data_IF_946925089905
#
_entry.id   IF_946925089905
#
_cell.length_a   1.000
_cell.length_b   1.000
_cell.length_c   1.000
_cell.angle_alpha   90.00
_cell.angle_beta   90.00
_cell.angle_gamma   90.00
#
_symmetry.space_group_name_H-M   'P 1'
#
loop_
_entity.id
_entity.type
_entity.pdbx_description
1 polymer ?
#
# COMPACT_ATOMS: atom_id res chain seq x y z
N UNK A 1 17.75 26.73 -4.55
CA UNK A 1 17.94 25.34 -5.01
C UNK A 1 19.22 24.79 -4.49
N UNK A 2 18.89 23.70 -3.43
CA UNK A 2 19.52 22.53 -3.15
C UNK A 2 20.17 21.65 -4.67
N UNK A 3 21.11 21.87 -5.14
CA UNK A 3 21.86 20.64 -6.06
C UNK A 3 22.32 20.08 -5.34
N UNK A 4 22.15 18.42 -5.01
CA UNK A 4 22.83 17.30 -4.50
C UNK A 4 23.56 16.60 -5.38
N UNK A 5 24.82 17.11 -5.90
CA UNK A 5 25.33 15.85 -6.27
C UNK A 5 25.63 14.96 -6.11
N UNK A 6 25.38 13.23 -6.87
CA UNK A 6 25.28 12.53 -7.13
C UNK A 6 26.83 11.73 -7.52
N UNK A 7 27.55 11.79 -6.26
CA UNK A 7 29.03 11.33 -6.65
C UNK A 7 28.74 9.95 -7.09
N UNK A 8 29.80 9.48 -8.16
CA UNK A 8 29.66 8.54 -9.30
C UNK A 8 30.00 7.42 -8.96
N UNK A 9 29.24 6.61 -7.87
CA UNK A 9 29.41 5.13 -7.57
C UNK A 9 28.32 4.47 -8.08
N UNK A 10 28.21 4.56 -9.49
CA UNK A 10 27.26 4.09 -10.27
C UNK A 10 27.54 2.36 -10.75
N UNK A 11 28.77 1.76 -10.72
CA UNK A 11 29.63 0.78 -11.22
C UNK A 11 29.08 -0.59 -10.59
N UNK A 12 28.27 -0.82 -9.37
CA UNK A 12 28.15 -1.72 -8.12
C UNK A 12 26.47 -1.82 -8.34
N UNK A 13 25.73 -0.57 -8.30
CA UNK A 13 24.25 -0.70 -8.09
C UNK A 13 23.65 -0.75 -9.68
N UNK A 14 24.04 -0.47 -10.70
CA UNK A 14 23.91 -1.10 -11.73
C UNK A 14 24.13 -2.70 -12.57
N UNK A 15 25.00 -3.10 -12.17
CA UNK A 15 25.33 -4.35 -11.98
C UNK A 15 24.67 -5.32 -11.06
N UNK A 16 23.84 -4.77 -10.27
CA UNK A 16 22.55 -5.69 -9.80
C UNK A 16 21.47 -5.81 -10.31
N UNK A 17 20.84 -4.84 -10.57
CA UNK A 17 19.88 -4.63 -11.73
C UNK A 17 19.54 -5.29 -12.86
N UNK A 18 20.91 -5.71 -13.39
CA UNK A 18 20.87 -6.51 -14.75
C UNK A 18 20.91 -8.08 -14.64
N UNK A 19 20.99 -8.76 -13.60
CA UNK A 19 20.87 -10.05 -13.64
C UNK A 19 20.03 -10.58 -13.18
N UNK A 20 19.02 -10.70 -13.85
CA UNK A 20 17.13 -11.50 -14.26
C UNK A 20 17.50 -12.79 -13.36
N UNK A 21 17.34 -13.11 -12.33
CA UNK A 21 17.08 -14.15 -11.45
C UNK A 21 17.08 -14.04 -9.71
N UNK A 22 15.77 -12.96 -9.97
CA UNK A 22 15.60 -13.04 -8.22
C UNK A 22 14.92 -14.12 -7.86
N UNK A 23 15.54 -15.05 -7.30
CA UNK A 23 14.96 -16.64 -6.53
C UNK A 23 14.44 -15.98 -5.20
N UNK A 24 13.64 -16.72 -4.60
CA UNK A 24 11.98 -15.77 -3.84
C UNK A 24 12.28 -15.80 -2.55
N UNK A 25 13.72 -15.23 -2.56
CA UNK A 25 14.25 -14.24 -1.30
C UNK A 25 14.49 -13.04 -1.25
N UNK A 26 13.95 -12.46 -2.31
CA UNK A 26 14.32 -10.98 -2.52
C UNK A 26 14.26 -9.63 -2.15
N UNK A 27 13.68 -9.66 -0.65
CA UNK A 27 13.77 -8.22 -0.25
C UNK A 27 14.61 -7.97 0.45
N UNK A 28 15.67 -8.79 0.88
CA UNK A 28 16.90 -8.51 2.02
C UNK A 28 17.67 -7.46 1.83
N UNK A 29 17.73 -7.36 0.40
CA UNK A 29 18.79 -6.05 -0.34
C UNK A 29 18.46 -4.85 0.08
N UNK A 30 17.02 -4.95 -0.46
CA UNK A 30 16.32 -3.68 -0.42
C UNK A 30 15.79 -3.10 0.69
N UNK A 31 15.73 -3.98 1.89
CA UNK A 31 15.58 -3.84 3.12
C UNK A 31 16.94 -3.28 4.16
N UNK A 32 17.51 -3.38 3.65
CA UNK A 32 19.31 -3.36 4.20
C UNK A 32 19.51 -2.05 3.65
N UNK A 33 19.29 -1.27 2.60
CA UNK A 33 19.47 -0.39 2.21
C UNK A 33 18.37 0.69 2.67
N UNK A 34 17.00 0.39 3.04
CA UNK A 34 15.81 0.86 3.60
C UNK A 34 16.61 1.17 4.91
N UNK A 35 16.90 0.09 5.49
CA UNK A 35 17.86 0.36 7.41
C UNK A 35 19.55 1.36 7.35
N UNK A 36 19.94 1.26 6.30
CA UNK A 36 20.93 2.38 5.95
C UNK A 36 20.67 3.28 5.86
N UNK A 37 19.81 4.14 5.18
CA UNK A 37 19.33 5.33 5.06
C UNK A 37 18.31 5.65 6.05
N UNK A 38 17.40 5.35 6.81
CA UNK A 38 16.37 5.26 8.01
C UNK A 38 17.07 5.32 8.86
N UNK A 39 17.98 4.52 9.56
CA UNK A 39 18.26 4.50 10.51
C UNK A 39 20.11 5.07 10.24
N UNK A 40 20.93 4.98 9.59
CA UNK A 40 21.73 5.41 9.35
C UNK A 40 22.19 7.07 9.58
N UNK A 41 21.36 7.00 7.96
CA UNK A 41 21.47 8.75 7.37
C UNK A 41 20.47 9.60 8.11
N UNK A 42 19.12 8.92 8.60
CA UNK A 42 17.78 9.83 9.14
C UNK A 42 17.46 9.61 10.21
N UNK A 43 18.55 8.52 11.16
CA UNK A 43 18.74 8.83 12.65
C UNK A 43 17.27 8.21 13.24
N UNK A 44 16.27 7.08 12.63
CA UNK A 44 15.27 7.12 12.55
C UNK A 44 15.55 5.67 13.81
N UNK A 45 14.24 5.25 14.56
CA UNK A 45 14.25 4.13 15.19
C UNK A 45 13.30 3.08 14.78
N UNK A 46 13.65 2.36 14.51
CA UNK A 46 12.59 0.62 13.99
C UNK A 46 11.64 0.87 14.65
N UNK A 47 10.33 0.48 14.78
CA UNK A 47 9.30 0.37 15.52
C UNK A 47 8.74 -1.23 15.14
N UNK A 48 8.36 -1.30 13.67
CA UNK A 48 8.30 -2.97 13.45
C UNK A 48 8.65 -3.47 11.62
N UNK A 49 9.00 -4.28 11.45
CA UNK A 49 9.39 -4.63 9.96
C UNK A 49 8.04 -6.30 9.82
N UNK A 50 7.12 -6.08 9.23
CA UNK A 50 6.68 -7.65 9.07
C UNK A 50 6.91 -7.78 6.90
N UNK A 51 6.81 -8.62 6.96
CA UNK A 51 6.42 -9.39 5.43
C UNK A 51 5.58 -10.68 5.42
N UNK A 52 4.96 -10.89 4.33
CA UNK A 52 3.87 -11.30 3.80
C UNK A 52 3.98 -11.78 1.91
N UNK A 53 4.36 -12.92 1.96
CA UNK A 53 4.94 -12.96 0.79
C UNK A 53 5.59 -11.90 0.13
N UNK A 54 4.88 -10.82 -1.16
CA UNK A 54 5.67 -9.78 -1.66
C UNK A 54 5.38 -8.72 -1.24
N UNK A 55 4.87 -8.73 0.20
CA UNK A 55 4.72 -7.09 0.56
C UNK A 55 5.40 -7.13 2.29
N UNK A 56 5.52 -5.97 2.70
CA UNK A 56 6.33 -5.30 3.49
C UNK A 56 5.87 -4.67 3.68
N UNK A 57 5.69 -4.70 5.62
CA UNK A 57 5.01 -2.75 6.02
C UNK A 57 6.51 -2.63 7.12
N UNK A 58 6.76 -1.45 6.94
CA UNK A 58 8.11 -1.31 8.07
C UNK A 58 7.55 0.24 8.76
N UNK A 59 7.77 0.44 9.74
CA UNK A 59 7.56 1.78 10.30
C UNK A 59 8.95 2.17 11.09
N UNK A 60 9.21 3.04 11.17
CA UNK A 60 10.24 3.97 11.71
C UNK A 60 9.72 4.81 12.72
N UNK A 61 10.39 5.29 13.77
CA UNK A 61 9.97 6.64 14.53
C UNK A 61 10.94 7.21 14.67
N UNK A 62 10.75 8.81 14.47
CA UNK A 62 12.13 9.57 15.56
C UNK A 62 12.62 8.95 16.83
N UNK A 63 13.65 9.35 17.02
CA UNK A 63 14.01 9.17 18.74
C UNK A 63 13.27 9.75 19.53
N UNK A 64 13.20 10.03 20.58
CA UNK A 64 12.37 10.03 21.76
C UNK A 64 10.59 10.10 21.42
N UNK A 65 10.10 9.68 20.57
CA UNK A 65 8.92 9.48 20.75
C UNK A 65 8.77 8.16 20.95
N UNK A 66 7.71 8.01 21.92
CA UNK A 66 7.51 6.53 22.34
C UNK A 66 6.56 5.71 21.61
N UNK A 67 6.65 4.67 20.84
CA UNK A 67 5.49 4.17 20.04
C UNK A 67 5.73 2.32 20.65
N UNK A 68 4.99 1.61 20.85
CA UNK A 68 4.74 0.18 21.61
C UNK A 68 4.09 -0.22 20.13
N UNK A 69 4.27 -1.19 19.81
CA UNK A 69 3.35 -2.44 18.93
C UNK A 69 2.63 -3.29 19.43
N UNK A 70 1.38 -2.82 19.51
CA UNK A 70 -0.04 -3.33 20.11
C UNK A 70 0.03 -4.69 19.66
N UNK A 71 -0.04 -5.16 18.17
CA UNK A 71 -0.21 -6.30 17.58
C UNK A 71 -0.18 -6.17 15.93
N UNK A 72 0.83 -6.94 15.35
CA UNK A 72 0.73 -7.54 14.21
C UNK A 72 0.26 -8.61 13.15
N UNK A 73 -0.12 -8.38 12.26
CA UNK A 73 -1.34 -9.43 11.04
C UNK A 73 -1.13 -9.26 10.11
N UNK A 74 -1.23 -10.56 9.47
CA UNK A 74 -0.95 -10.53 7.88
C UNK A 74 -2.15 -11.15 7.56
N UNK A 75 -3.02 -11.00 6.59
CA UNK A 75 -4.15 -11.72 5.96
C UNK A 75 -3.52 -11.76 4.78
N UNK A 76 -3.71 -13.34 4.16
CA UNK A 76 -3.72 -13.49 2.44
C UNK A 76 -5.05 -14.36 1.74
N UNK A 77 -5.24 -13.43 1.11
CA UNK A 77 -6.06 -13.74 -0.26
C UNK A 77 -6.00 -14.10 -1.77
N UNK A 78 -6.86 -14.91 -2.83
CA UNK A 78 -6.43 -15.44 -3.62
C UNK A 78 -8.12 -15.39 -4.04
N UNK A 79 -8.00 -15.77 -5.57
CA UNK A 79 -9.16 -15.68 -6.17
C UNK A 79 -9.67 -16.60 -5.60
N UNK A 80 -11.60 -16.52 -5.08
CA UNK A 80 -12.08 -17.97 -5.01
C UNK A 80 -11.84 -18.21 -3.17
N UNK A 81 -11.08 -17.70 -2.58
CA UNK A 81 -10.93 -17.98 -1.08
C UNK A 81 -9.59 -18.84 -1.03
N UNK A 82 -9.26 -18.63 -2.18
CA UNK A 82 -7.83 -19.77 -1.55
C UNK A 82 -6.88 -19.10 -1.58
N UNK A 83 -5.62 -19.30 -0.67
CA UNK A 83 -4.54 -19.03 0.04
C UNK A 83 -3.68 -18.15 -1.03
N UNK A 84 -3.80 -16.95 -1.49
CA UNK A 84 -2.55 -16.40 -2.44
C UNK A 84 -1.98 -14.83 -2.48
N UNK A 85 -1.44 -14.47 -3.47
CA UNK A 85 -0.32 -13.31 -2.77
C UNK A 85 -1.13 -12.11 -2.39
N UNK A 86 -2.56 -11.96 -2.57
CA UNK A 86 -2.69 -10.71 -2.07
C UNK A 86 -3.53 -10.75 -0.47
N UNK A 87 -3.81 -9.71 0.09
CA UNK A 87 -4.33 -9.69 1.46
C UNK A 87 -3.38 -8.40 1.73
N UNK A 88 -3.41 -8.33 3.17
CA UNK A 88 -2.86 -7.17 3.47
C UNK A 88 -1.98 -7.53 5.00
N UNK A 89 -1.19 -6.35 5.16
CA UNK A 89 -0.08 -6.31 6.79
C UNK A 89 -0.99 -5.41 7.52
N UNK A 90 -1.19 -5.71 8.87
CA UNK A 90 -1.95 -4.52 9.53
C UNK A 90 -1.31 -4.22 11.14
N UNK A 91 -0.78 -3.65 11.18
CA UNK A 91 -0.06 -3.06 12.65
C UNK A 91 -0.96 -1.76 13.43
N UNK A 92 -1.04 -2.35 14.06
CA UNK A 92 -1.76 -1.11 15.71
C UNK A 92 -0.91 -1.34 16.92
N UNK A 93 -0.67 0.01 16.53
CA UNK A 93 0.65 0.98 17.40
C UNK A 93 -0.58 1.50 18.36
N UNK A 94 0.62 2.02 19.90
CA UNK A 94 0.26 2.87 20.22
C UNK A 94 1.24 3.96 20.07
N UNK A 95 0.87 5.25 20.06
CA UNK A 95 1.91 6.35 19.99
C UNK A 95 2.03 7.26 21.63
N UNK A 96 2.36 7.30 22.28
CA UNK A 96 2.78 7.55 24.04
C UNK A 96 1.57 6.67 24.20
N UNK A 97 0.61 7.06 25.47
CA UNK A 97 -0.52 5.61 26.05
C UNK A 97 -1.48 7.06 25.66
N UNK A 98 -1.27 7.31 24.25
CA UNK A 98 -3.04 7.74 24.16
C UNK A 98 -3.50 7.97 23.13
N UNK A 99 -2.57 7.77 22.20
CA UNK A 99 -2.81 7.92 20.67
C UNK A 99 -2.81 6.35 19.97
N UNK A 100 -3.69 5.36 19.84
CA UNK A 100 -3.42 4.56 18.49
C UNK A 100 -3.79 4.75 17.11
N UNK A 101 -2.67 4.11 16.26
CA UNK A 101 -3.13 4.43 14.99
C UNK A 101 -3.11 2.84 14.26
N UNK A 102 -4.10 2.50 13.78
CA UNK A 102 -3.89 1.67 12.70
C UNK A 102 -2.75 1.36 11.11
N UNK A 103 -2.17 0.75 10.72
CA UNK A 103 -1.57 1.14 9.51
C UNK A 103 -1.92 -0.23 8.77
N UNK A 104 -2.25 0.07 7.96
CA UNK A 104 -2.99 -1.55 6.96
C UNK A 104 -2.37 -1.12 5.18
N UNK A 105 -1.09 -2.21 5.20
CA UNK A 105 -0.39 -2.12 3.54
C UNK A 105 -1.43 -3.42 3.01
N UNK A 106 -2.12 -2.85 1.59
CA UNK A 106 -2.90 -3.99 1.05
C UNK A 106 -2.16 -4.30 -0.27
N UNK A 107 -2.77 -5.22 -0.81
CA UNK A 107 -2.24 -5.59 -2.56
C UNK A 107 -3.91 -6.53 -2.83
N UNK A 108 -4.97 -5.65 -3.46
CA UNK A 108 -5.98 -6.46 -3.83
C UNK A 108 -5.69 -7.05 -5.33
N UNK A 109 -6.77 -7.81 -5.82
CA UNK A 109 -6.96 -8.42 -7.13
C UNK A 109 -6.87 -7.35 -8.40
N UNK A 110 -5.68 -7.84 -8.97
CA UNK A 110 -5.75 -6.88 -10.32
C UNK A 110 -6.88 -7.44 -11.35
N UNK A 111 -6.35 -6.64 -12.54
CA UNK A 111 -7.29 -6.34 -13.86
C UNK A 111 -8.27 -5.43 -13.67
N UNK A 112 -8.43 -5.00 -14.69
CA UNK A 112 -9.55 -3.92 -14.46
C UNK A 112 -10.69 -4.42 -14.65
N UNK A 113 -11.18 -5.85 -14.73
CA UNK A 113 -12.03 -6.33 -14.66
C UNK A 113 -12.61 -6.62 -13.40
N UNK A 114 -11.86 -7.02 -12.61
CA UNK A 114 -12.22 -7.74 -10.91
C UNK A 114 -12.10 -6.35 -9.56
N UNK A 115 -12.94 -5.61 -10.35
CA UNK A 115 -13.36 -4.51 -9.33
C UNK A 115 -14.44 -5.20 -8.06
N UNK A 116 -15.30 -6.13 -8.18
CA UNK A 116 -16.10 -7.05 -7.25
C UNK A 116 -15.28 -7.81 -6.25
N UNK A 117 -13.75 -8.20 -6.78
CA UNK A 117 -12.76 -9.26 -6.19
C UNK A 117 -12.37 -7.62 -5.06
N UNK A 118 -11.90 -6.86 -5.55
CA UNK A 118 -11.11 -5.78 -4.71
C UNK A 118 -12.22 -5.35 -3.91
N UNK A 119 -13.33 -4.92 -3.76
CA UNK A 119 -14.31 -4.82 -3.04
C UNK A 119 -14.43 -5.87 -1.76
N UNK A 120 -14.73 -7.20 -2.34
CA UNK A 120 -14.44 -8.21 -1.02
C UNK A 120 -13.04 -8.54 -0.73
N UNK A 121 -12.08 -8.37 -1.26
CA UNK A 121 -10.65 -8.05 -0.50
C UNK A 121 -10.69 -7.35 0.53
N UNK A 122 -11.22 -5.96 -0.14
CA UNK A 122 -11.33 -5.03 1.13
C UNK A 122 -12.32 -5.23 2.45
N UNK A 123 -13.27 -5.56 2.43
CA UNK A 123 -14.18 -6.61 3.02
C UNK A 123 -13.96 -7.38 4.32
N UNK A 124 -13.52 -8.49 3.30
CA UNK A 124 -12.23 -9.85 4.29
C UNK A 124 -11.18 -9.17 4.92
N UNK A 125 -10.43 -8.42 4.32
CA UNK A 125 -9.20 -8.01 5.02
C UNK A 125 -9.84 -6.71 6.42
N UNK A 126 -10.45 -5.95 6.41
CA UNK A 126 -11.21 -5.77 7.65
C UNK A 126 -11.75 -6.18 8.35
N UNK A 127 -12.60 -7.62 8.07
CA UNK A 127 -12.82 -8.47 8.97
C UNK A 127 -11.97 -9.13 9.29
N UNK A 128 -10.88 -9.83 8.82
CA UNK A 128 -9.90 -10.16 9.49
C UNK A 128 -9.13 -9.90 10.41
N UNK A 129 -8.96 -8.17 10.06
CA UNK A 129 -8.12 -7.27 11.38
C UNK A 129 -9.36 -7.55 12.19
N UNK A 130 -10.26 -7.23 12.29
CA UNK A 130 -11.52 -6.85 13.20
C UNK A 130 -11.63 -8.21 14.12
N UNK A 131 -11.08 -9.61 13.73
CA UNK A 131 -11.35 -10.71 14.72
C UNK A 131 -10.15 -11.34 14.94
N UNK A 132 -8.59 -10.74 14.76
CA UNK A 132 -7.62 -10.77 14.78
C UNK A 132 -7.48 -9.79 16.49
N UNK A 133 -7.86 -9.00 16.62
CA UNK A 133 -8.15 -7.92 17.76
C UNK A 133 -9.02 -8.66 18.73
N UNK A 134 -9.90 -9.28 18.29
CA UNK A 134 -11.09 -10.19 19.02
C UNK A 134 -10.57 -11.13 20.24
N UNK A 135 -9.62 -11.91 19.65
CA UNK A 135 -9.66 -13.40 20.05
C UNK A 135 -8.51 -13.39 21.25
N UNK A 136 -7.95 -12.42 22.05
CA UNK A 136 -6.90 -12.49 22.96
C UNK A 136 -7.31 -11.65 24.28
N UNK A 137 -8.57 -11.61 24.19
CA UNK A 137 -9.38 -11.15 25.91
C UNK A 137 -9.63 -12.84 26.60
N UNK A 138 -9.04 -12.50 27.61
CA UNK A 138 -9.78 -13.44 28.39
C UNK A 138 -11.31 -13.69 28.24
N UNK A 139 -12.19 -14.03 28.55
CA UNK A 139 -13.71 -13.98 28.86
C UNK A 139 -14.04 -13.18 29.37
N UNK A 140 -13.31 -12.41 30.59
CA UNK A 140 -13.26 -11.27 31.34
C UNK A 140 -13.23 -10.15 30.49
N UNK A 141 -12.13 -9.81 29.58
CA UNK A 141 -11.60 -9.07 28.90
C UNK A 141 -12.39 -8.96 27.81
N UNK A 142 -13.52 -8.90 27.33
CA UNK A 142 -13.99 -8.67 26.16
C UNK A 142 -14.48 -7.75 25.78
N UNK A 143 -14.26 -6.59 27.34
CA UNK A 143 -14.39 -5.25 27.45
C UNK A 143 -13.30 -4.49 26.77
N UNK A 144 -12.11 -5.07 26.39
CA UNK A 144 -11.02 -4.07 25.27
C UNK A 144 -11.63 -3.35 24.50
N UNK A 145 -12.33 -2.22 24.51
CA UNK A 145 -12.68 -1.25 23.99
C UNK A 145 -12.13 -0.91 22.65
N UNK A 146 -11.26 -1.49 21.94
CA UNK A 146 -10.78 -1.31 21.04
C UNK A 146 -11.33 -2.44 19.89
N UNK A 147 -12.20 -3.17 20.30
CA UNK A 147 -13.13 -4.17 19.10
C UNK A 147 -14.57 -2.94 18.99
N UNK A 148 -14.87 -1.91 20.10
CA UNK A 148 -15.87 -1.08 19.43
C UNK A 148 -15.65 0.07 19.23
N UNK A 149 -14.50 0.34 19.56
CA UNK A 149 -13.88 2.01 19.57
C UNK A 149 -12.77 2.07 17.90
N UNK A 150 -13.08 2.19 17.24
CA UNK A 150 -12.09 3.08 16.11
C UNK A 150 -10.99 3.51 16.22
N UNK A 151 -9.41 2.57 16.12
CA UNK A 151 -8.68 3.75 16.49
C UNK A 151 -8.79 5.22 15.61
N UNK A 152 -7.96 6.11 16.60
CA UNK A 152 -8.26 7.56 16.50
C UNK A 152 -7.93 7.96 15.06
N UNK A 153 -6.93 6.66 14.22
CA UNK A 153 -6.74 6.84 13.07
C UNK A 153 -5.95 5.57 12.02
N UNK A 154 -6.90 5.51 11.23
CA UNK A 154 -6.65 4.24 10.55
C UNK A 154 -6.08 4.89 9.30
N UNK A 155 -4.81 4.16 8.74
CA UNK A 155 -4.76 4.41 7.79
C UNK A 155 -4.49 3.22 6.86
N UNK A 156 -4.80 3.58 5.57
CA UNK A 156 -5.01 2.10 4.77
C UNK A 156 -3.72 2.76 3.33
N UNK A 157 -2.85 1.77 2.80
CA UNK A 157 -2.01 2.21 1.55
C UNK A 157 -1.60 0.70 1.00
N UNK A 158 -1.19 1.14 -0.30
CA UNK A 158 -0.56 -0.14 -0.99
C UNK A 158 -1.23 -0.07 -2.36
N UNK A 159 -1.30 -0.88 -2.85
CA UNK A 159 -1.45 -1.59 -4.25
C UNK A 159 -3.16 -1.74 -4.60
N UNK A 160 -3.87 -1.28 -4.26
CA UNK A 160 -5.90 -1.39 -4.17
C UNK A 160 -5.89 -1.95 -5.36
N UNK A 161 -5.16 -1.99 -6.74
CA UNK A 161 -5.25 -2.08 -7.94
C UNK A 161 -6.54 -1.69 -8.67
N UNK A 162 -7.13 -0.50 -8.62
CA UNK A 162 -8.30 0.04 -8.97
C UNK A 162 -7.98 0.37 -10.72
N UNK A 163 -8.81 0.71 -11.29
CA UNK A 163 -8.75 1.16 -12.66
C UNK A 163 -9.06 2.15 -13.17
N UNK A 164 -8.84 2.84 -13.97
CA UNK A 164 -9.74 3.84 -14.61
C UNK A 164 -10.48 2.66 -15.68
N UNK A 165 -11.80 2.60 -15.32
CA UNK A 165 -13.14 2.54 -16.82
C UNK A 165 -12.83 3.23 -17.94
N UNK A 166 -11.68 3.11 -18.88
CA UNK A 166 -11.68 3.51 -19.85
C UNK A 166 -11.26 2.04 -21.19
N UNK A 167 -12.33 2.62 -22.13
CA UNK A 167 -12.43 1.59 -23.40
C UNK A 167 -11.11 1.80 -24.20
N UNK A 168 -10.58 2.79 -24.14
CA UNK A 168 -9.42 3.32 -24.92
C UNK A 168 -8.33 3.94 -24.11
N UNK A 169 -6.85 3.20 -24.05
CA UNK A 169 -5.88 3.59 -23.75
C UNK A 169 -5.15 4.94 -24.30
N UNK A 170 -5.83 5.44 -25.58
CA UNK A 170 -5.53 6.69 -26.40
C UNK A 170 -6.01 8.12 -25.86
N UNK A 171 -7.54 7.90 -25.14
CA UNK A 171 -7.79 8.99 -24.42
C UNK A 171 -7.08 8.99 -23.15
N UNK A 172 -7.36 8.27 -22.28
CA UNK A 172 -6.43 8.54 -20.69
C UNK A 172 -4.77 9.00 -21.33
N UNK A 173 -4.26 8.47 -22.10
CA UNK A 173 -2.63 9.19 -22.84
C UNK A 173 -2.60 10.37 -23.30
N UNK A 174 -3.88 10.82 -23.84
CA UNK A 174 -4.34 12.20 -23.86
C UNK A 174 -4.43 12.95 -22.70
N UNK A 175 -5.14 12.88 -22.14
CA UNK A 175 -5.56 13.41 -20.88
C UNK A 175 -4.39 13.72 -19.87
N UNK A 176 -4.03 12.62 -20.29
CA UNK A 176 -2.35 12.54 -19.01
C UNK A 176 -1.22 13.80 -19.57
N UNK A 177 -1.38 13.72 -21.35
CA UNK A 177 -0.41 14.66 -21.98
C UNK A 177 -1.23 16.44 -21.39
N UNK A 178 -2.50 16.30 -21.19
CA UNK A 178 -3.09 17.52 -20.71
C UNK A 178 -3.08 17.64 -19.23
N UNK A 179 -2.22 17.32 -18.69
CA UNK A 179 -2.43 16.68 -17.01
C UNK A 179 -4.20 16.82 -16.04
N UNK A 180 -4.68 16.70 -17.27
CA UNK A 180 -6.29 16.78 -17.10
C UNK A 180 -6.94 15.48 -16.21
N UNK A 181 -6.16 15.47 -14.52
CA UNK A 181 -6.27 15.22 -13.42
C UNK A 181 -7.89 14.49 -12.90
N UNK A 182 -8.25 15.31 -12.79
CA UNK A 182 -9.77 15.67 -12.98
C UNK A 182 -10.88 14.63 -13.75
N UNK A 183 -10.70 14.66 -14.94
CA UNK A 183 -11.33 13.91 -16.12
C UNK A 183 -10.71 12.69 -16.18
N UNK A 184 -9.39 12.78 -15.37
CA UNK A 184 -9.05 10.93 -15.32
C UNK A 184 -9.63 10.11 -14.45
N UNK A 185 -9.90 10.98 -13.17
CA UNK A 185 -10.29 10.76 -11.64
C UNK A 185 -12.22 10.61 -11.69
N UNK A 186 -12.64 10.92 -12.50
CA UNK A 186 -14.19 11.20 -13.01
C UNK A 186 -14.20 9.53 -13.23
N UNK A 187 -13.36 8.56 -14.14
CA UNK A 187 -13.67 7.74 -14.38
C UNK A 187 -12.93 6.29 -13.61
N UNK A 188 -12.23 7.26 -12.30
CA UNK A 188 -11.33 5.69 -10.86
C UNK A 188 -12.35 4.84 -10.73
N UNK A 189 -11.80 3.82 -10.61
CA UNK A 189 -13.03 2.63 -10.06
C UNK A 189 -12.87 2.83 -8.25
N UNK A 190 -11.86 2.99 -7.84
CA UNK A 190 -11.98 3.43 -6.39
C UNK A 190 -12.78 4.34 -6.06
N UNK A 191 -12.53 5.82 -6.77
CA UNK A 191 -13.56 6.74 -6.35
C UNK A 191 -15.07 6.30 -6.45
N UNK A 192 -15.31 5.34 -8.07
CA UNK A 192 -16.87 5.58 -8.25
C UNK A 192 -17.32 4.43 -7.03
N UNK A 193 -16.60 3.63 -6.46
CA UNK A 193 -17.24 2.68 -5.59
C UNK A 193 -17.15 2.94 -4.27
N UNK A 194 -16.09 4.22 -3.78
CA UNK A 194 -16.42 5.07 -2.77
C UNK A 194 -17.33 5.69 -2.54
N UNK A 195 -18.01 6.68 -3.69
CA UNK A 195 -19.19 7.21 -4.07
C UNK A 195 -20.10 6.26 -3.37
N UNK A 196 -20.52 5.55 -3.94
CA UNK A 196 -21.66 4.39 -3.74
C UNK A 196 -21.63 3.64 -2.59
N UNK A 197 -20.61 3.96 -1.54
CA UNK A 197 -20.57 3.53 -0.42
C UNK A 197 -20.06 2.23 -0.06
N UNK A 198 -19.64 1.42 -1.24
CA UNK A 198 -18.97 0.03 -1.00
C UNK A 198 -17.58 -0.50 -0.67
N UNK A 199 -16.92 0.78 -0.24
CA UNK A 199 -15.73 0.53 0.24
C UNK A 199 -14.94 1.62 0.65
N UNK A 200 -14.38 1.21 1.68
CA UNK A 200 -13.62 2.55 2.20
C UNK A 200 -14.25 3.73 3.07
N UNK A 201 -15.49 3.08 3.78
CA UNK A 201 -16.40 3.88 4.37
C UNK A 201 -15.86 4.81 5.74
N UNK A 202 -16.11 6.07 5.43
CA UNK A 202 -15.24 7.06 6.55
C UNK A 202 -13.81 7.01 6.76
N UNK A 203 -13.46 6.94 5.50
CA UNK A 203 -12.05 7.13 5.09
C UNK A 203 -12.02 8.82 4.54
N UNK A 204 -10.91 8.91 4.24
CA UNK A 204 -10.45 10.08 3.46
C UNK A 204 -9.24 9.86 2.54
N UNK A 205 -9.31 10.93 0.94
CA UNK A 205 -7.75 10.16 0.18
C UNK A 205 -7.80 11.69 0.58
N UNK A 206 -6.19 11.59 -0.06
CA UNK A 206 -5.33 13.26 -0.64
C UNK A 206 -5.70 13.65 -1.91
N UNK A 207 -5.57 14.84 -2.04
CA UNK A 207 -5.70 15.44 -3.64
C UNK A 207 -4.84 14.53 -4.38
N UNK A 208 -5.10 13.81 -5.43
CA UNK A 208 -4.66 13.26 -6.36
C UNK A 208 -4.43 14.71 -7.50
N UNK A 209 -3.22 14.98 -7.79
CA UNK A 209 -2.24 16.31 -8.39
C UNK A 209 -1.36 15.84 -9.53
N UNK A 210 -1.31 14.16 -9.43
CA UNK A 210 0.29 13.27 -9.89
C UNK A 210 -0.41 12.58 -11.10
N UNK A 211 0.34 12.22 -12.00
CA UNK A 211 -0.11 11.14 -12.83
C UNK A 211 -0.37 10.03 -12.82
N UNK A 212 -0.99 9.00 -13.28
CA UNK A 212 -0.98 7.64 -13.04
C UNK A 212 -0.02 6.53 -12.71
N UNK A 213 0.11 6.11 -11.72
CA UNK A 213 1.11 5.16 -11.35
C UNK A 213 1.68 4.34 -11.64
N UNK A 214 0.62 3.18 -12.45
CA UNK A 214 1.00 2.05 -12.95
C UNK A 214 0.48 2.54 -14.88
N UNK A 215 0.68 1.60 -16.08
CA UNK A 215 2.01 0.78 -15.50
C UNK A 215 2.95 1.52 -16.89
N UNK A 216 4.41 1.51 -15.88
CA UNK A 216 5.51 2.01 -16.99
C UNK A 216 6.36 1.18 -17.32
N UNK A 217 6.72 1.13 -18.56
CA UNK A 217 7.73 0.13 -19.01
C UNK A 217 8.78 0.63 -17.88
N UNK A 218 9.64 -1.02 -17.71
CA UNK A 218 10.88 -0.88 -17.23
C UNK A 218 12.02 0.05 -17.03
N UNK A 219 12.42 0.80 -16.08
CA UNK A 219 13.81 1.66 -16.55
C UNK A 219 13.03 2.62 -17.00
N UNK A 220 11.81 3.61 -17.11
CA UNK A 220 11.51 4.25 -18.08
C UNK A 220 10.22 5.19 -17.20
N UNK A 221 10.15 6.45 -17.60
CA UNK A 221 9.39 7.24 -17.42
C UNK A 221 7.89 7.01 -18.54
N UNK A 222 7.91 6.37 -19.64
CA UNK A 222 6.84 6.20 -20.05
C UNK A 222 6.33 4.92 -19.82
N UNK A 223 4.31 5.01 -20.36
CA UNK A 223 3.57 4.17 -20.11
C UNK A 223 4.01 2.91 -21.16
N UNK A 224 3.70 1.76 -20.54
CA UNK A 224 3.80 0.61 -21.11
C UNK A 224 2.69 0.52 -21.93
N UNK A 225 1.74 0.33 -23.23
CA UNK A 225 0.95 0.82 -24.58
C UNK A 225 0.59 -0.89 -24.98
N UNK A 226 0.76 -1.58 -24.01
CA UNK A 226 0.56 -3.31 -24.48
C UNK A 226 -1.24 -2.92 -24.15
N UNK A 227 -2.59 -3.34 -24.63
CA UNK A 227 -3.65 -3.82 -24.60
C UNK A 227 -3.74 -4.15 -23.44
N UNK A 228 -4.53 -3.88 -22.54
CA UNK A 228 -5.15 -4.15 -21.23
C UNK A 228 -4.18 -3.52 -20.49
N UNK A 229 -3.06 -2.66 -20.77
CA UNK A 229 -2.36 -2.66 -19.64
C UNK A 229 -2.84 -0.39 -19.31
N UNK A 230 -3.96 -0.06 -19.75
CA UNK A 230 -4.41 1.42 -19.43
C UNK A 230 -4.10 1.94 -18.16
N UNK A 231 -2.93 2.90 -18.06
CA UNK A 231 -2.55 4.02 -17.48
C UNK A 231 -3.75 4.06 -16.22
N UNK A 232 -3.76 4.01 -14.85
CA UNK A 232 -4.16 3.95 -13.61
C UNK A 232 -3.42 4.21 -12.04
N UNK A 233 -4.38 4.80 -11.18
CA UNK A 233 -3.99 4.98 -10.11
C UNK A 233 -3.78 3.94 -9.22
N UNK A 234 -3.22 2.62 -8.94
CA UNK A 234 -3.22 1.68 -8.79
C UNK A 234 -2.65 1.94 -7.41
N UNK A 235 -1.50 2.74 -6.91
CA UNK A 235 -0.98 3.13 -5.70
C UNK A 235 -1.92 3.76 -4.53
N UNK A 236 -2.46 3.94 -3.56
CA UNK A 236 -3.34 4.54 -2.66
C UNK A 236 -3.18 4.82 -1.23
N UNK A 237 -3.46 5.96 -0.75
CA UNK A 237 -2.95 5.87 0.57
C UNK A 237 -4.27 6.38 1.06
#
# INVERSE_FOLDING_TARGET
ALSVDFGNDSTQSEALLRKGSFSANTSEPMLKMLEHVLVGELQLERVTIRKSWNRVLAIYKRKGMEVSVKRVGATQLGAGGVVGNKGAISALLWVHDTTWIRVVCAHFAAHAEHVSDRNANYVSIRKAISMFYSQFGNESAARDLSLYMPPHHEIWLGDFNYRLSANDSKEVLELIEKKDWLALLARDQLRLERAVGNVFYGLSEGPIDFPPTFKYKPYSVEYDKIKGRVPSYCDRI
#
